data_IF_090857007715
#
_entry.id   IF_090857007715
#
_cell.length_a   1.000
_cell.length_b   1.000
_cell.length_c   1.000
_cell.angle_alpha   90.00
_cell.angle_beta   90.00
_cell.angle_gamma   90.00
#
_symmetry.space_group_name_H-M   'P 1'
#
loop_
_entity.id
_entity.type
_entity.pdbx_description
1 polymer ?
#
# COMPACT_ATOMS: atom_id res chain seq x y z
N UNK A 1 -32.14 -5.16 -17.91
CA UNK A 1 -31.22 -5.93 -17.14
C UNK A 1 -31.31 -5.35 -15.71
N UNK A 2 -31.48 -5.86 -14.16
CA UNK A 2 -31.96 -5.34 -13.08
C UNK A 2 -30.14 -5.18 -12.79
N UNK A 3 -30.18 -3.62 -12.28
CA UNK A 3 -28.94 -3.22 -11.64
C UNK A 3 -28.53 -3.99 -10.39
N UNK A 4 -27.56 -4.72 -10.53
CA UNK A 4 -26.74 -5.40 -9.03
C UNK A 4 -25.84 -4.25 -8.51
N UNK A 5 -26.56 -4.25 -7.34
CA UNK A 5 -25.70 -3.73 -6.06
C UNK A 5 -24.66 -4.58 -5.42
N UNK A 6 -23.75 -3.34 -5.46
CA UNK A 6 -22.26 -4.13 -4.64
C UNK A 6 -22.41 -3.45 -3.11
N UNK A 7 -22.42 -4.42 -2.51
CA UNK A 7 -21.74 -3.87 -1.08
C UNK A 7 -20.46 -4.22 -0.95
N UNK A 8 -20.49 -3.44 0.41
CA UNK A 8 -18.58 -3.47 1.10
C UNK A 8 -19.06 -4.80 2.74
N UNK A 9 -18.43 -5.84 2.86
CA UNK A 9 -19.30 -6.86 3.63
C UNK A 9 -17.63 -6.94 4.65
N UNK A 10 -16.56 -6.65 4.61
CA UNK A 10 -15.22 -6.17 5.33
C UNK A 10 -14.28 -5.37 4.95
N UNK A 11 -13.91 -4.53 5.45
CA UNK A 11 -12.91 -3.69 5.02
C UNK A 11 -11.97 -3.58 6.42
N UNK A 12 -10.97 -3.94 5.90
CA UNK A 12 -9.59 -4.48 6.69
C UNK A 12 -7.98 -3.96 6.22
N UNK A 13 -7.16 -3.56 6.81
CA UNK A 13 -5.79 -3.26 6.94
C UNK A 13 -5.01 -3.76 7.62
N UNK A 14 -3.95 -4.29 6.96
CA UNK A 14 -2.28 -3.77 8.55
C UNK A 14 -2.01 -2.26 9.26
N UNK A 15 -1.92 -2.57 10.21
CA UNK A 15 -1.00 -1.43 10.58
C UNK A 15 -0.10 -0.90 9.77
N UNK A 16 0.48 0.34 9.08
CA UNK A 16 0.97 1.68 8.63
C UNK A 16 2.70 1.34 8.96
N UNK A 17 3.68 0.50 8.44
CA UNK A 17 5.17 0.37 8.81
C UNK A 17 5.60 1.40 8.54
N UNK A 18 6.63 1.58 8.65
CA UNK A 18 7.84 3.17 8.36
C UNK A 18 8.96 2.52 6.93
N UNK A 19 9.43 3.34 6.38
CA UNK A 19 10.64 2.52 5.48
C UNK A 19 11.42 2.22 6.32
N UNK A 20 11.88 1.12 6.56
CA UNK A 20 13.07 0.10 6.95
C UNK A 20 12.71 -0.06 8.37
N UNK A 21 11.22 0.05 8.35
CA UNK A 21 10.56 -0.18 9.99
C UNK A 21 9.99 -1.87 9.82
N UNK A 22 9.29 -2.02 10.71
CA UNK A 22 8.91 -3.42 11.19
C UNK A 22 8.09 -4.38 10.35
N UNK A 23 7.79 -3.84 9.22
CA UNK A 23 7.30 -4.92 8.01
C UNK A 23 8.56 -4.65 6.96
N UNK A 24 9.66 -4.50 6.79
CA UNK A 24 10.86 -4.16 5.90
C UNK A 24 10.66 -5.37 5.30
N UNK A 25 10.87 -6.30 6.02
CA UNK A 25 11.34 -7.84 5.81
C UNK A 25 9.45 -8.80 4.61
N UNK A 26 9.07 -7.93 4.88
CA UNK A 26 8.04 -9.45 4.52
C UNK A 26 7.66 -8.78 3.13
N UNK A 27 7.19 -9.78 2.64
CA UNK A 27 7.08 -10.05 0.79
C UNK A 27 6.09 -9.17 1.27
N UNK A 28 5.70 -8.54 -0.33
CA UNK A 28 4.21 -7.61 -0.46
C UNK A 28 2.91 -8.35 -0.85
N UNK A 29 3.14 -10.02 -1.90
CA UNK A 29 2.54 -11.20 -1.60
C UNK A 29 1.98 -11.70 0.06
N UNK A 30 2.59 -11.44 0.79
CA UNK A 30 2.54 -11.99 1.99
C UNK A 30 1.59 -11.25 2.69
N UNK A 31 1.92 -10.02 2.97
CA UNK A 31 1.52 -9.05 3.19
C UNK A 31 -0.30 -8.65 2.89
N UNK A 32 -0.38 -9.11 1.55
CA UNK A 32 -1.36 -8.85 1.43
C UNK A 32 -2.60 -10.34 1.39
N UNK A 33 -1.50 -11.75 1.82
CA UNK A 33 -2.23 -12.72 1.68
C UNK A 33 -2.92 -12.72 3.01
N UNK A 34 -2.13 -12.35 4.47
CA UNK A 34 -2.49 -12.06 5.51
C UNK A 34 -3.76 -11.30 5.55
N UNK A 35 -3.58 -10.12 5.26
CA UNK A 35 -4.91 -9.59 5.18
C UNK A 35 -6.33 -9.54 4.39
N UNK A 36 -5.96 -10.40 3.04
CA UNK A 36 -7.29 -11.03 2.61
C UNK A 36 -8.12 -11.82 3.32
N UNK A 37 -7.02 -13.10 4.19
CA UNK A 37 -7.51 -14.12 4.63
C UNK A 37 -8.12 -13.31 5.46
N UNK A 38 -7.84 -12.37 6.69
CA UNK A 38 -8.90 -11.77 8.18
C UNK A 38 -9.81 -11.38 7.12
N UNK A 39 -9.64 -10.44 6.06
CA UNK A 39 -11.23 -9.64 5.09
C UNK A 39 -12.09 -10.81 4.88
N UNK A 40 -11.63 -11.93 4.58
CA UNK A 40 -12.81 -13.14 4.18
C UNK A 40 -13.30 -13.62 5.60
N UNK A 41 -12.35 -13.82 6.36
CA UNK A 41 -12.87 -14.30 7.41
C UNK A 41 -13.97 -13.38 8.62
N UNK A 42 -13.57 -12.44 8.62
CA UNK A 42 -14.40 -10.96 9.53
C UNK A 42 -15.91 -10.60 8.49
N UNK A 43 -15.92 -11.37 7.04
CA UNK A 43 -17.05 -11.24 6.06
C UNK A 43 -18.00 -12.17 6.22
N UNK A 44 -17.74 -13.12 6.88
CA UNK A 44 -18.62 -14.57 7.05
C UNK A 44 -18.91 -15.32 5.53
N UNK A 45 -18.48 -14.91 4.92
CA UNK A 45 -18.57 -15.63 3.45
C UNK A 45 -17.43 -16.87 3.45
N UNK A 46 -17.88 -17.59 2.89
CA UNK A 46 -17.48 -18.79 2.51
C UNK A 46 -16.24 -18.42 1.04
N UNK A 47 -15.14 -18.82 1.59
CA UNK A 47 -13.56 -18.54 0.60
C UNK A 47 -13.76 -19.33 -0.62
N UNK A 48 -14.01 -19.93 -0.39
CA UNK A 48 -14.18 -20.95 -1.70
C UNK A 48 -14.90 -20.21 -3.01
N UNK A 49 -15.94 -19.72 -2.18
CA UNK A 49 -17.15 -18.54 -3.06
C UNK A 49 -16.08 -17.07 -3.86
N UNK A 50 -15.26 -16.71 -3.62
CA UNK A 50 -14.30 -15.71 -4.01
C UNK A 50 -13.90 -16.07 -5.26
N UNK A 51 -14.36 -15.28 -6.20
CA UNK A 51 -13.91 -15.62 -7.48
C UNK A 51 -13.09 -14.43 -8.29
N UNK A 52 -13.43 -13.36 -7.45
CA UNK A 52 -12.51 -12.81 -7.88
C UNK A 52 -11.28 -11.38 -7.08
N UNK A 53 -10.16 -11.35 -7.19
CA UNK A 53 -9.05 -10.63 -6.68
C UNK A 53 -8.31 -9.46 -7.23
N UNK A 54 -8.47 -8.37 -7.08
CA UNK A 54 -7.46 -7.02 -7.82
C UNK A 54 -7.15 -6.35 -6.36
N UNK A 55 -5.20 -6.75 -6.88
CA UNK A 55 -4.45 -6.12 -5.70
C UNK A 55 -3.89 -4.80 -6.54
N UNK A 56 -3.84 -3.60 -5.68
CA UNK A 56 -3.04 -2.89 -6.67
C UNK A 56 -1.40 -2.70 -6.08
N UNK A 57 -0.25 -2.41 -6.86
CA UNK A 57 0.96 -3.07 -6.48
C UNK A 57 1.36 -2.27 -7.46
N UNK A 58 2.61 -1.16 -7.19
CA UNK A 58 3.51 -0.37 -8.34
C UNK A 58 4.76 -0.93 -8.42
N UNK A 59 5.61 -1.07 -7.49
CA UNK A 59 6.91 -1.48 -7.61
C UNK A 59 7.23 -2.63 -7.36
N UNK A 60 8.51 -3.21 -7.90
CA UNK A 60 8.94 -4.23 -8.12
C UNK A 60 9.77 -4.38 -6.53
N UNK A 61 9.66 -5.44 -5.60
CA UNK A 61 9.92 -5.68 -4.87
C UNK A 61 10.88 -7.22 -4.71
N UNK A 62 10.09 -8.21 -5.45
CA UNK A 62 11.01 -9.76 -5.58
C UNK A 62 10.99 -9.54 -7.16
N UNK A 63 11.22 -11.04 -7.46
CA UNK A 63 11.19 -11.77 -8.80
C UNK A 63 9.95 -12.35 -8.68
N UNK A 64 8.53 -12.07 -7.84
CA UNK A 64 7.42 -12.56 -7.71
C UNK A 64 6.28 -11.46 -7.86
N UNK A 65 6.96 -10.16 -8.02
CA UNK A 65 5.97 -8.99 -7.92
C UNK A 65 4.74 -8.77 -8.68
N UNK A 66 5.17 -9.44 -10.00
CA UNK A 66 4.27 -9.30 -11.03
C UNK A 66 3.15 -10.28 -10.81
N UNK A 67 3.01 -11.53 -9.72
CA UNK A 67 2.55 -12.35 -9.32
C UNK A 67 1.40 -11.76 -7.84
N UNK A 68 1.81 -10.49 -7.59
CA UNK A 68 1.17 -10.19 -6.18
C UNK A 68 -0.18 -10.69 -5.75
N UNK A 69 -1.03 -10.15 -6.72
CA UNK A 69 -2.45 -10.79 -6.51
C UNK A 69 -2.66 -12.39 -6.65
N UNK A 70 -1.88 -13.15 -7.66
CA UNK A 70 -2.23 -14.58 -7.13
C UNK A 70 -1.25 -14.96 -6.24
N UNK A 71 -0.47 -14.88 -5.84
CA UNK A 71 0.14 -15.38 -4.48
C UNK A 71 -0.61 -15.24 -3.26
N UNK A 72 -0.84 -13.72 -3.43
CA UNK A 72 -1.34 -13.49 -2.30
C UNK A 72 -2.91 -14.35 -1.85
N UNK A 73 -3.86 -14.36 -3.20
CA UNK A 73 -5.04 -15.00 -3.13
C UNK A 73 -4.85 -16.78 -2.55
N UNK A 74 -3.88 -17.32 -3.39
CA UNK A 74 -3.78 -18.91 -3.05
C UNK A 74 -3.32 -18.82 -1.77
N UNK A 75 -2.29 -17.50 -0.98
CA UNK A 75 -1.72 -17.25 0.64
C UNK A 75 -2.82 -17.47 1.77
N UNK A 76 -3.90 -16.84 0.96
CA UNK A 76 -5.21 -16.39 1.73
C UNK A 76 -5.83 -17.76 1.62
N UNK A 77 -5.69 -19.00 1.18
CA UNK A 77 -6.79 -19.98 0.91
C UNK A 77 -7.94 -19.92 -0.49
N UNK A 78 -7.38 -18.71 -0.75
CA UNK A 78 -9.27 -18.92 -1.85
C UNK A 78 -8.37 -19.91 -3.01
N UNK A 79 -10.19 -19.78 -3.72
CA UNK A 79 -9.61 -21.16 -4.86
C UNK A 79 -8.60 -20.80 -5.82
N UNK A 80 -8.10 -22.10 -6.45
CA UNK A 80 -7.08 -22.17 -7.61
C UNK A 80 -7.78 -21.42 -8.94
N UNK A 81 -9.30 -21.62 -9.06
CA UNK A 81 -9.93 -21.21 -9.61
C UNK A 81 -10.43 -19.47 -9.68
N UNK A 82 -10.30 -18.74 -9.25
CA UNK A 82 -10.07 -17.71 -8.79
C UNK A 82 -9.64 -16.57 -10.06
N UNK A 83 -9.81 -15.51 -10.16
CA UNK A 83 -9.42 -14.75 -10.92
C UNK A 83 -8.53 -13.98 -10.16
N UNK A 84 -7.16 -13.40 -11.06
CA UNK A 84 -6.48 -13.13 -10.24
C UNK A 84 -5.84 -11.53 -11.18
N UNK A 85 -6.34 -10.06 -10.93
CA UNK A 85 -5.75 -9.27 -11.58
C UNK A 85 -4.71 -8.56 -10.96
N UNK A 86 -3.23 -7.64 -11.23
CA UNK A 86 -2.21 -6.67 -10.55
C UNK A 86 -3.20 -5.61 -11.30
N UNK A 87 -2.96 -4.54 -11.09
CA UNK A 87 -3.15 -3.35 -11.32
C UNK A 87 -2.78 -2.08 -10.90
N UNK A 88 -2.13 -1.12 -11.35
CA UNK A 88 -1.31 0.25 -11.46
C UNK A 88 -1.54 1.50 -11.48
N UNK A 89 -1.97 1.89 -10.54
CA UNK A 89 -2.66 3.69 -11.07
C UNK A 89 -1.76 4.50 -9.72
N UNK A 90 -0.63 4.14 -9.83
CA UNK A 90 0.53 4.87 -8.57
C UNK A 90 0.09 4.45 -7.19
N UNK A 91 0.03 5.68 -6.79
CA UNK A 91 -0.60 5.91 -5.46
C UNK A 91 -2.22 5.82 -5.18
N UNK A 92 -2.75 5.35 -5.99
CA UNK A 92 -4.05 5.09 -6.09
C UNK A 92 -4.53 3.79 -6.60
N UNK A 93 -3.77 2.82 -6.67
CA UNK A 93 -3.51 1.41 -6.97
C UNK A 93 -4.88 0.74 -6.21
N UNK A 94 -4.39 0.98 -4.66
CA UNK A 94 -5.45 0.47 -3.42
C UNK A 94 -6.79 0.51 -3.80
N UNK A 95 -7.21 2.10 -4.67
CA UNK A 95 -8.58 2.34 -4.92
C UNK A 95 -9.06 2.29 -5.81
N UNK A 96 -8.28 1.89 -6.98
CA UNK A 96 -8.38 1.17 -7.92
C UNK A 96 -8.85 -0.26 -8.14
N UNK A 97 -8.11 -0.90 -7.54
CA UNK A 97 -8.52 -2.06 -7.08
C UNK A 97 -10.07 -2.24 -6.48
N UNK A 98 -10.11 -1.86 -5.45
CA UNK A 98 -11.50 -1.67 -5.27
C UNK A 98 -12.73 -1.66 -6.32
N UNK A 99 -12.69 -0.49 -7.03
CA UNK A 99 -13.19 0.36 -8.12
C UNK A 99 -13.43 -1.02 -8.86
N UNK A 100 -12.57 -1.86 -9.54
CA UNK A 100 -12.32 -2.63 -10.65
C UNK A 100 -13.25 -3.87 -10.05
N UNK A 101 -12.88 -4.53 -8.73
CA UNK A 101 -13.75 -5.43 -8.32
C UNK A 101 -15.46 -5.08 -8.28
N UNK A 102 -15.03 -3.99 -7.88
CA UNK A 102 -16.78 -3.65 -8.08
C UNK A 102 -17.28 -3.74 -9.51
N UNK A 103 -17.01 -3.05 -9.99
CA UNK A 103 -16.47 -3.19 -11.97
C UNK A 103 -16.97 -4.39 -12.20
N UNK A 104 -16.49 -5.28 -11.95
CA UNK A 104 -16.12 -6.95 -12.57
C UNK A 104 -17.67 -7.46 -11.72
N UNK A 105 -18.27 -6.82 -10.23
CA UNK A 105 -19.43 -7.65 -9.62
C UNK A 105 -20.55 -7.36 -10.53
N UNK A 106 -20.62 -5.43 -10.75
CA UNK A 106 -21.45 -5.22 -11.49
C UNK A 106 -21.92 -5.67 -12.88
N UNK A 107 -20.81 -5.90 -13.48
CA UNK A 107 -20.99 -6.69 -14.70
C UNK A 107 -21.46 -8.07 -15.12
N UNK A 108 -21.38 -8.62 -13.97
CA UNK A 108 -21.90 -10.05 -13.71
C UNK A 108 -20.76 -11.17 -13.68
N UNK A 109 -19.31 -10.22 -13.72
CA UNK A 109 -17.91 -11.52 -14.57
C UNK A 109 -18.28 -11.94 -12.70
N UNK A 110 -18.03 -11.59 -11.61
CA UNK A 110 -18.29 -11.71 -10.57
C UNK A 110 -19.15 -11.30 -9.60
N UNK A 111 -19.39 -13.02 -8.27
CA UNK A 111 -20.39 -12.65 -7.19
C UNK A 111 -19.66 -12.03 -5.99
N UNK A 112 -18.99 -12.31 -5.55
CA UNK A 112 -18.00 -12.03 -4.71
C UNK A 112 -16.21 -11.87 -4.98
N UNK A 113 -16.10 -10.64 -4.96
CA UNK A 113 -14.68 -10.34 -4.72
C UNK A 113 -13.68 -9.86 -3.67
N UNK A 114 -12.75 -9.35 -3.89
CA UNK A 114 -11.54 -8.59 -3.16
C UNK A 114 -10.80 -7.78 -3.64
N UNK A 115 -10.80 -6.59 -3.12
CA UNK A 115 -10.14 -5.07 -3.92
C UNK A 115 -9.32 -4.59 -3.06
N UNK A 116 -8.28 -4.09 -3.27
CA UNK A 116 -7.54 -3.42 -2.31
C UNK A 116 -5.33 -3.23 -2.99
N UNK A 117 -4.97 -3.22 -1.91
CA UNK A 117 -3.45 -2.76 -2.70
C UNK A 117 -2.51 -3.28 -1.53
N UNK A 118 -1.29 -3.30 -1.43
CA UNK A 118 -0.32 -3.86 -1.19
C UNK A 118 1.07 -2.92 -1.70
N UNK A 119 1.67 -2.35 -0.57
CA UNK A 119 3.16 -1.95 -1.24
C UNK A 119 4.29 -2.25 -0.04
N UNK A 120 5.91 -2.50 -0.05
CA UNK A 120 6.54 -2.58 1.03
C UNK A 120 7.80 -2.02 -0.17
N UNK A 121 7.77 -0.88 0.22
CA UNK A 121 8.63 0.59 -0.65
C UNK A 121 10.18 0.13 0.08
N UNK A 122 10.71 -0.74 1.38
CA UNK A 122 11.70 -0.91 2.09
C UNK A 122 12.35 -1.85 0.79
N UNK A 123 11.57 -2.18 -0.01
CA UNK A 123 12.42 -3.69 -0.60
C UNK A 123 12.19 -3.21 -2.21
N UNK A 124 11.84 -1.83 -2.31
CA UNK A 124 12.16 -1.50 -3.77
C UNK A 124 13.00 -2.15 -4.57
N UNK A 125 13.55 -2.03 -5.84
CA UNK A 125 14.47 -2.76 -6.77
C UNK A 125 15.50 -1.60 -7.16
N UNK A 126 16.60 -1.92 -7.52
CA UNK A 126 17.58 -0.76 -8.04
C UNK A 126 16.95 -1.54 -9.96
N UNK A 127 17.16 -0.89 -10.62
CA UNK A 127 16.98 -0.93 -12.39
C UNK A 127 18.12 -1.05 -12.77
N UNK A 128 18.96 -2.01 -13.51
CA UNK A 128 20.28 -1.92 -14.38
C UNK A 128 19.79 -1.90 -15.78
N UNK A 129 19.33 -0.98 -16.54
CA UNK A 129 19.11 -1.38 -17.67
C UNK A 129 20.03 -1.77 -18.62
N UNK A 130 21.39 -1.27 -18.73
CA UNK A 130 22.33 -1.66 -19.18
C UNK A 130 22.51 -2.79 -19.40
N UNK A 131 22.29 -3.39 -18.29
CA UNK A 131 23.00 -5.14 -17.93
C UNK A 131 22.56 -6.51 -19.03
N UNK A 132 21.05 -5.85 -19.76
CA UNK A 132 20.43 -6.23 -20.91
C UNK A 132 21.16 -6.88 -21.72
N UNK A 133 21.55 -5.57 -21.89
CA UNK A 133 22.68 -5.62 -22.94
C UNK A 133 24.35 -5.98 -23.32
N UNK A 134 24.80 -6.35 -21.83
CA UNK A 134 25.84 -6.63 -21.87
C UNK A 134 26.76 -5.24 -21.03
N UNK A 135 26.57 -3.97 -20.67
CA UNK A 135 27.16 -3.20 -20.51
C UNK A 135 28.79 -3.12 -20.83
N UNK A 136 28.53 -3.05 -21.95
CA UNK A 136 29.89 -3.49 -22.76
C UNK A 136 31.22 -2.53 -22.83
N UNK A 137 31.33 -1.66 -22.42
CA UNK A 137 32.50 -0.44 -21.67
C UNK A 137 31.86 0.37 -20.76
N UNK A 138 32.81 0.88 -20.13
CA UNK A 138 32.52 2.01 -18.81
C UNK A 138 31.35 1.90 -18.16
N UNK A 139 30.86 2.47 -16.69
CA UNK A 139 29.97 3.04 -15.96
C UNK A 139 28.87 2.29 -16.40
N UNK A 140 27.79 1.63 -15.80
CA UNK A 140 26.84 1.66 -15.60
C UNK A 140 25.81 2.44 -14.20
N UNK A 141 25.11 2.75 -14.64
CA UNK A 141 23.62 3.94 -13.62
C UNK A 141 22.91 2.20 -12.81
N UNK A 142 22.59 2.63 -11.59
CA UNK A 142 21.47 1.86 -11.17
C UNK A 142 20.64 2.88 -10.59
N UNK A 143 19.34 2.53 -11.05
CA UNK A 143 18.54 3.66 -10.46
C UNK A 143 17.80 3.11 -9.44
N UNK A 144 17.02 3.87 -9.14
CA UNK A 144 16.72 3.07 -7.46
C UNK A 144 14.97 3.53 -7.86
N UNK A 145 14.26 2.65 -8.01
CA UNK A 145 13.15 2.21 -8.42
C UNK A 145 11.94 3.03 -7.23
N UNK A 146 12.38 3.42 -6.28
CA UNK A 146 11.61 4.32 -5.41
C UNK A 146 11.94 5.34 -5.88
N UNK A 147 12.59 6.14 -5.89
CA UNK A 147 13.09 7.47 -6.40
C UNK A 147 12.24 8.00 -7.91
N UNK A 148 12.25 6.94 -8.92
CA UNK A 148 12.09 6.60 -9.99
C UNK A 148 10.37 6.90 -10.00
N UNK A 149 9.82 6.04 -9.38
CA UNK A 149 8.23 6.60 -9.30
C UNK A 149 7.98 7.65 -8.51
N UNK A 150 8.68 8.25 -7.86
CA UNK A 150 8.10 9.50 -6.90
C UNK A 150 8.55 10.65 -7.91
N UNK A 151 9.22 9.92 -9.26
CA UNK A 151 9.84 11.89 -10.09
C UNK A 151 8.48 11.62 -11.03
N UNK A 152 8.60 12.95 -11.56
CA UNK A 152 7.40 13.07 -12.65
C UNK A 152 8.13 12.77 -13.85
N UNK A 153 7.70 11.80 -14.91
CA UNK A 153 8.34 11.66 -16.11
C UNK A 153 8.19 12.91 -17.17
N UNK A 154 7.62 13.91 -16.81
CA UNK A 154 7.45 15.05 -18.20
C UNK A 154 8.72 16.45 -17.48
N UNK A 155 9.38 16.21 -16.23
CA UNK A 155 10.22 16.74 -16.29
C UNK A 155 10.27 18.00 -14.62
N UNK A 156 9.10 17.33 -14.27
CA UNK A 156 8.87 18.52 -13.17
C UNK A 156 9.39 18.41 -12.10
N UNK A 157 10.27 17.03 -11.80
CA UNK A 157 11.32 16.43 -11.17
C UNK A 157 10.23 15.73 -9.89
N UNK A 158 10.92 15.18 -8.58
CA UNK A 158 10.08 14.83 -7.75
C UNK A 158 8.91 15.13 -7.23
N UNK A 159 7.96 14.58 -6.70
CA UNK A 159 6.75 14.97 -5.96
C UNK A 159 6.47 16.08 -5.31
N UNK A 160 7.58 16.39 -4.39
CA UNK A 160 8.09 17.21 -3.25
C UNK A 160 8.60 18.87 -4.17
N UNK A 161 8.96 18.68 -5.60
CA UNK A 161 8.51 19.94 -5.77
C UNK A 161 7.58 19.97 -6.70
N UNK A 162 6.76 19.51 -6.79
CA UNK A 162 5.49 19.43 -7.32
C UNK A 162 4.60 20.24 -6.01
N UNK A 163 4.81 19.40 -4.61
CA UNK A 163 3.90 20.24 -3.67
C UNK A 163 4.42 21.48 -3.21
N UNK A 164 5.72 22.03 -3.48
CA UNK A 164 6.40 23.31 -3.44
C UNK A 164 5.88 24.26 -4.96
N UNK A 165 5.62 23.73 -5.68
CA UNK A 165 5.24 24.15 -6.90
C UNK A 165 3.61 24.95 -6.35
N UNK A 166 2.70 23.75 -6.12
CA UNK A 166 1.44 24.44 -5.50
C UNK A 166 1.62 25.40 -4.50
N UNK A 167 2.71 25.03 -3.33
CA UNK A 167 2.88 25.99 -2.45
C UNK A 167 2.95 27.77 -2.70
N UNK A 168 3.86 27.61 -3.95
CA UNK A 168 3.93 28.67 -4.44
C UNK A 168 2.64 28.95 -5.28
N UNK A 169 2.02 28.62 -5.80
CA UNK A 169 1.48 28.69 -6.57
C UNK A 169 -0.17 29.30 -5.83
N UNK A 170 -0.73 28.94 -4.88
CA UNK A 170 -1.31 29.31 -3.85
C UNK A 170 -1.34 30.31 -2.98
N UNK A 171 -0.31 30.50 -2.50
CA UNK A 171 0.35 31.14 -1.77
C UNK A 171 0.19 30.74 -0.36
N UNK A 172 0.81 29.37 -0.41
CA UNK A 172 0.74 28.86 1.12
C UNK A 172 2.48 28.70 1.61
N UNK A 173 1.82 29.58 3.35
CA UNK A 173 3.46 29.94 3.82
C UNK A 173 3.65 28.26 4.77
N UNK A 174 5.22 28.63 4.79
CA UNK A 174 5.87 27.79 5.87
C UNK A 174 5.19 27.23 7.39
N UNK A 175 4.67 28.55 7.47
CA UNK A 175 3.86 28.04 9.00
C UNK A 175 2.58 27.96 9.05
N UNK A 176 1.61 27.39 7.85
CA UNK A 176 0.46 27.48 7.50
C UNK A 176 0.81 25.51 6.81
N UNK A 177 2.34 25.17 6.74
CA UNK A 177 2.27 23.97 6.31
C UNK A 177 2.71 23.38 7.31
N UNK A 178 3.63 23.78 8.54
CA UNK A 178 4.00 23.02 9.75
C UNK A 178 2.50 23.43 10.21
N UNK A 179 1.61 23.88 10.84
CA UNK A 179 0.48 23.87 11.67
C UNK A 179 -0.35 23.10 11.24
N UNK A 180 -0.77 22.70 9.93
CA UNK A 180 -1.52 21.76 9.21
C UNK A 180 -0.53 20.39 9.67
N UNK A 181 0.47 19.76 9.75
CA UNK A 181 1.18 18.64 9.80
C UNK A 181 1.10 18.39 11.49
N UNK A 182 1.71 19.45 12.48
CA UNK A 182 1.26 19.59 13.64
C UNK A 182 0.07 19.11 14.24
N UNK A 183 -1.30 19.30 13.72
CA UNK A 183 -2.65 19.40 13.57
C UNK A 183 -2.91 17.93 13.01
N UNK A 184 -2.12 17.54 11.60
CA UNK A 184 -2.38 16.05 11.15
C UNK A 184 -1.85 14.95 12.41
N UNK A 185 -0.54 15.09 13.23
CA UNK A 185 0.38 14.21 14.51
C UNK A 185 -1.03 14.36 15.17
N UNK A 186 -1.13 15.19 15.94
CA UNK A 186 -2.43 15.65 17.18
C UNK A 186 -3.81 14.77 16.62
N UNK A 187 -4.14 14.72 15.49
CA UNK A 187 -5.23 14.02 15.33
C UNK A 187 -5.04 12.65 15.38
N UNK A 188 -4.13 12.15 14.42
CA UNK A 188 -3.59 10.67 14.55
C UNK A 188 -3.60 9.92 15.52
N UNK A 189 -2.85 10.58 16.79
CA UNK A 189 -2.14 10.55 18.15
C UNK A 189 -3.49 10.08 19.01
N UNK A 190 -4.93 10.88 19.15
CA UNK A 190 -6.02 11.13 19.48
C UNK A 190 -6.75 9.86 18.77
N UNK A 191 -7.24 9.80 18.04
CA UNK A 191 -7.59 8.43 17.23
C UNK A 191 -6.99 6.95 17.20
N UNK A 192 -5.88 6.65 17.45
CA UNK A 192 -4.86 5.93 18.18
C UNK A 192 -5.42 5.37 19.46
N UNK A 193 -5.47 6.52 20.42
CA UNK A 193 -5.59 6.04 22.13
C UNK A 193 -7.39 6.18 22.20
N UNK A 194 -7.78 6.91 21.31
CA UNK A 194 -9.51 6.76 20.90
C UNK A 194 -9.80 5.49 20.65
N UNK A 195 -9.13 4.47 19.92
CA UNK A 195 -9.42 2.86 19.71
C UNK A 195 -9.94 2.88 18.19
N UNK A 196 -10.04 4.10 17.20
CA UNK A 196 -10.61 4.26 16.36
C UNK A 196 -9.91 3.36 15.42
N UNK A 197 -9.10 2.82 14.99
CA UNK A 197 -8.36 1.91 14.06
C UNK A 197 -8.41 0.25 14.90
N UNK A 198 -8.64 -0.01 15.95
CA UNK A 198 -8.66 -1.57 16.27
C UNK A 198 -9.54 -2.17 15.33
N UNK A 199 -10.87 -1.61 15.06
CA UNK A 199 -11.69 -2.80 14.27
C UNK A 199 -11.37 -3.02 13.12
N UNK A 200 -10.44 -2.35 12.55
CA UNK A 200 -9.79 -2.45 10.94
C UNK A 200 -8.41 -2.94 10.96
N UNK A 201 -7.83 -2.74 12.23
CA UNK A 201 -6.62 -3.27 11.92
C UNK A 201 -6.05 -4.60 11.82
N UNK A 202 -5.83 -5.69 11.39
CA UNK A 202 -5.61 -7.25 11.08
C UNK A 202 -3.56 -7.20 11.92
N UNK A 203 -3.58 -7.54 12.94
CA UNK A 203 -2.20 -7.62 13.80
C UNK A 203 -1.37 -8.76 12.94
N UNK A 204 -0.46 -8.31 12.48
CA UNK A 204 0.83 -8.91 12.11
C UNK A 204 1.80 -9.14 12.81
N UNK A 205 2.13 -11.10 12.68
CA UNK A 205 2.99 -11.55 13.65
C UNK A 205 4.56 -11.53 12.97
N UNK A 206 5.56 -10.72 13.39
CA UNK A 206 6.53 -11.29 12.78
C UNK A 206 7.81 -12.55 13.64
N UNK A 207 7.75 -13.43 13.41
CA UNK A 207 8.53 -15.05 13.94
C UNK A 207 9.77 -13.81 14.07
N UNK A 208 10.38 -14.10 14.69
CA UNK A 208 11.83 -13.27 15.62
C UNK A 208 12.63 -14.52 16.59
N UNK A 209 13.35 -14.33 16.69
CA UNK A 209 14.97 -15.48 17.31
C UNK A 209 14.36 -15.46 18.95
N UNK A 210 13.83 -14.15 19.52
CA UNK A 210 13.29 -13.98 20.97
C UNK A 210 12.09 -14.02 21.28
N UNK A 211 10.99 -14.80 20.31
CA UNK A 211 9.61 -15.06 20.22
C UNK A 211 9.20 -14.11 18.63
N UNK A 212 7.86 -14.27 19.17
CA UNK A 212 6.89 -13.70 18.52
C UNK A 212 6.64 -12.14 18.54
N UNK A 213 6.61 -11.36 17.69
CA UNK A 213 6.08 -9.90 17.91
C UNK A 213 5.21 -9.42 17.06
N UNK A 214 4.25 -8.69 17.84
CA UNK A 214 2.72 -8.46 17.33
C UNK A 214 3.15 -7.00 16.68
N UNK A 215 3.02 -6.53 15.34
CA UNK A 215 2.69 -5.09 14.54
C UNK A 215 1.14 -4.95 14.74
N UNK A 216 0.81 -4.12 15.64
CA UNK A 216 -1.03 -3.62 15.45
C UNK A 216 -1.25 -1.97 15.23
N UNK A 217 -0.36 -1.31 15.18
CA UNK A 217 0.13 -0.17 15.35
C UNK A 217 0.71 1.15 14.74
N UNK A 218 0.22 1.78 14.18
CA UNK A 218 0.96 2.58 12.99
C UNK A 218 1.87 3.32 13.22
N UNK A 219 2.85 3.03 12.73
CA UNK A 219 4.42 3.37 13.25
C UNK A 219 4.75 4.67 12.72
N UNK A 220 4.31 5.09 11.29
CA UNK A 220 4.53 6.49 11.10
C UNK A 220 4.26 7.92 12.30
N UNK A 221 3.46 7.44 13.51
CA UNK A 221 2.88 8.71 14.44
C UNK A 221 4.22 9.12 15.15
N UNK A 222 4.44 10.53 15.11
CA UNK A 222 5.10 11.13 16.01
C UNK A 222 4.45 11.86 16.92
N UNK A 223 4.26 11.52 18.12
CA UNK A 223 3.69 11.50 18.99
C UNK A 223 4.81 12.61 19.89
N UNK A 224 3.53 14.31 20.48
CA UNK A 224 4.53 15.23 20.97
C UNK A 224 5.12 16.57 20.07
N UNK A 225 4.70 16.11 18.88
CA UNK A 225 5.25 17.30 17.57
C UNK A 225 4.65 18.25 17.85
N UNK A 226 5.72 19.20 17.78
CA UNK A 226 5.26 20.84 17.88
C UNK A 226 5.41 21.49 16.99
N UNK A 227 5.32 22.79 17.05
CA UNK A 227 6.01 24.10 16.28
C UNK A 227 7.31 24.48 16.08
N UNK A 228 7.92 24.18 17.26
CA UNK A 228 9.30 24.25 17.38
C UNK A 228 10.38 23.45 16.54
N UNK A 229 9.47 21.49 16.42
CA UNK A 229 10.03 20.83 15.84
C UNK A 229 10.10 20.70 14.41
N UNK A 230 10.28 22.05 13.95
CA UNK A 230 10.13 22.20 12.52
C UNK A 230 11.01 21.20 11.43
N UNK A 231 12.31 21.29 11.76
CA UNK A 231 13.41 20.04 11.14
C UNK A 231 12.84 18.67 11.30
N UNK A 232 12.06 18.22 11.78
CA UNK A 232 11.81 16.96 12.25
C UNK A 232 10.71 16.28 11.07
N UNK A 233 9.88 17.31 10.51
CA UNK A 233 8.68 17.43 10.01
C UNK A 233 8.02 17.16 8.31
N UNK A 234 9.66 17.59 8.11
CA UNK A 234 9.53 17.35 6.92
C UNK A 234 10.56 16.81 5.81
#
# INVERSE_FOLDING_TARGET
MASREVVVLSAVRSAIGAFGGALADFDASELAGIVMKESVARSGVDPQLINYVTVGNCMPTDSRYAYVSRVASIQAGLPMESVAMQVSRLCSSGLQGIVTTAQNILLGDADYGIGGGVEVMSKATYLLPALRSGARMGDTKAIDSMVAVLTDPFGVGHMGITAENLAAKHGITREEQDAFAVESQRRAAAAIDAGHFQSQIVPIVKQTRKGDVVFDTDEHLKRGTTMEDRKSVV
#
